data_IF_033709382790
#
_entry.id   IF_033709382790
#
_cell.length_a   1.000
_cell.length_b   1.000
_cell.length_c   1.000
_cell.angle_alpha   90.00
_cell.angle_beta   90.00
_cell.angle_gamma   90.00
#
_symmetry.space_group_name_H-M   'P 1'
#
loop_
_entity.id
_entity.type
_entity.pdbx_description
1 polymer ?
#
# COMPACT_ATOMS: atom_id res chain seq x y z
N UNK A 1 -1.28 22.66 20.02
CA UNK A 1 -1.69 21.35 19.95
C UNK A 1 -1.35 20.67 21.60
N UNK A 2 -0.38 21.40 22.39
CA UNK A 2 -0.13 20.95 23.32
C UNK A 2 -1.23 20.62 24.46
N UNK A 3 -1.38 21.63 24.42
CA UNK A 3 -3.08 21.85 25.86
C UNK A 3 -3.82 20.86 25.93
N UNK A 4 -4.43 20.36 24.09
CA UNK A 4 -5.15 19.55 24.40
C UNK A 4 -5.17 17.79 24.86
N UNK A 5 -3.65 18.03 24.92
CA UNK A 5 -3.35 16.43 25.80
C UNK A 5 -3.12 16.34 26.87
N UNK A 6 -3.05 17.78 28.10
CA UNK A 6 -3.11 18.26 29.09
C UNK A 6 -5.12 17.86 29.75
N UNK A 7 -5.68 18.43 28.88
CA UNK A 7 -7.07 18.46 29.03
C UNK A 7 -7.67 17.25 29.18
N UNK A 8 -7.94 16.31 28.09
CA UNK A 8 -8.57 14.55 27.95
C UNK A 8 -7.14 13.81 28.54
N UNK A 9 -7.29 12.65 28.43
CA UNK A 9 -7.18 11.14 28.91
C UNK A 9 -7.36 10.85 27.58
N UNK A 10 -6.25 11.08 26.77
CA UNK A 10 -5.83 10.46 25.37
C UNK A 10 -5.76 8.82 25.43
N UNK A 11 -6.51 8.20 24.51
CA UNK A 11 -6.35 7.08 24.85
C UNK A 11 -4.67 6.20 24.07
N UNK A 12 -4.29 5.94 24.75
CA UNK A 12 -3.23 5.64 24.29
C UNK A 12 -2.82 4.30 23.16
N UNK A 13 -2.80 4.52 21.58
CA UNK A 13 -2.76 3.60 20.23
C UNK A 13 -1.64 2.66 21.01
N UNK A 14 -2.00 0.72 21.07
CA UNK A 14 -1.37 0.22 21.08
C UNK A 14 -0.06 0.20 20.05
N UNK A 15 1.29 0.28 20.65
CA UNK A 15 2.24 0.03 19.28
C UNK A 15 2.10 -1.20 18.50
N UNK A 16 2.59 -1.42 17.45
CA UNK A 16 2.64 -2.49 16.14
C UNK A 16 3.72 -3.31 16.75
N UNK A 17 3.69 -4.67 16.75
CA UNK A 17 4.38 -5.70 17.57
C UNK A 17 5.67 -5.45 16.20
N UNK A 18 7.19 -5.71 16.61
CA UNK A 18 8.20 -5.56 16.06
C UNK A 18 8.11 -6.42 14.34
N UNK A 19 7.19 -7.62 14.53
CA UNK A 19 6.84 -8.18 13.16
C UNK A 19 6.32 -7.94 12.09
N UNK A 20 5.60 -6.84 12.75
CA UNK A 20 4.10 -6.01 11.84
C UNK A 20 4.96 -4.56 11.29
N UNK A 21 5.55 -4.02 12.05
CA UNK A 21 7.24 -3.25 11.63
C UNK A 21 7.98 -3.50 10.69
N UNK A 22 8.33 -4.56 10.62
CA UNK A 22 9.44 -5.18 9.38
C UNK A 22 8.63 -5.93 8.66
N UNK A 23 7.34 -6.70 8.46
CA UNK A 23 6.40 -6.15 7.34
C UNK A 23 6.25 -4.85 6.42
N UNK A 24 5.71 -3.74 7.63
CA UNK A 24 5.82 -2.28 6.58
C UNK A 24 6.87 -1.97 6.24
N UNK A 25 8.38 -2.39 6.55
CA UNK A 25 9.60 -1.59 5.85
C UNK A 25 9.84 -2.48 4.75
N UNK A 26 9.62 -4.01 4.93
CA UNK A 26 9.16 -4.76 3.71
C UNK A 26 8.83 -4.34 2.31
N UNK A 27 7.29 -3.90 2.49
CA UNK A 27 5.83 -3.66 1.97
C UNK A 27 6.28 -2.34 1.52
N UNK A 28 6.91 -1.78 2.50
CA UNK A 28 7.40 -0.14 1.85
C UNK A 28 8.07 0.13 0.49
N UNK A 29 9.59 -0.90 1.07
CA UNK A 29 10.60 -1.08 0.29
C UNK A 29 9.95 -1.77 -1.29
N UNK A 30 9.36 -2.64 -1.10
CA UNK A 30 8.53 -3.70 -2.47
C UNK A 30 8.15 -2.89 -3.34
N UNK A 31 7.22 -1.79 -2.68
CA UNK A 31 6.49 -0.75 -3.12
C UNK A 31 7.35 0.16 -4.19
N UNK A 32 8.00 0.66 -3.42
CA UNK A 32 9.30 1.45 -3.86
C UNK A 32 10.20 1.08 -5.27
N UNK A 33 10.56 0.13 -5.35
CA UNK A 33 11.06 -0.83 -6.20
C UNK A 33 9.90 -0.82 -7.38
N UNK A 34 8.71 -1.55 -7.36
CA UNK A 34 7.76 -1.62 -8.36
C UNK A 34 7.53 -0.45 -8.91
N UNK A 35 7.22 0.85 -8.41
CA UNK A 35 7.41 2.01 -8.55
C UNK A 35 8.31 2.53 -9.64
N UNK A 36 9.38 2.39 -9.15
CA UNK A 36 10.95 2.32 -9.76
C UNK A 36 10.73 1.65 -11.24
N UNK A 37 10.43 0.36 -11.37
CA UNK A 37 10.63 -0.41 -12.61
C UNK A 37 9.67 0.47 -12.96
N UNK A 38 8.70 0.45 -13.05
CA UNK A 38 7.39 1.35 -13.77
C UNK A 38 7.94 2.73 -14.69
N UNK A 39 8.41 3.09 -13.72
CA UNK A 39 9.52 4.58 -13.93
C UNK A 39 9.96 4.21 -15.29
N UNK A 40 11.06 3.63 -14.87
CA UNK A 40 12.01 3.12 -15.88
C UNK A 40 11.46 2.09 -17.13
N UNK A 41 10.54 1.79 -17.02
CA UNK A 41 9.76 1.29 -18.39
C UNK A 41 8.96 2.10 -19.68
N UNK A 42 8.58 3.50 -18.46
CA UNK A 42 8.15 4.59 -19.25
C UNK A 42 9.20 5.15 -19.81
N UNK A 43 10.45 5.57 -19.03
CA UNK A 43 11.49 5.91 -19.82
C UNK A 43 12.29 4.80 -21.51
N UNK A 44 12.31 3.66 -21.21
CA UNK A 44 12.13 2.99 -21.75
C UNK A 44 11.66 3.35 -23.52
N UNK A 45 10.12 3.23 -23.30
CA UNK A 45 9.18 3.88 -24.17
C UNK A 45 8.89 4.82 -25.03
N UNK A 46 9.95 5.88 -23.84
CA UNK A 46 9.91 7.17 -24.55
C UNK A 46 11.47 7.28 -25.02
N UNK A 47 12.66 6.47 -25.20
CA UNK A 47 13.49 6.91 -25.45
C UNK A 47 13.22 5.82 -27.05
N UNK A 48 12.83 4.74 -26.65
CA UNK A 48 12.30 3.99 -28.14
C UNK A 48 11.75 4.72 -29.04
N UNK A 49 10.71 5.72 -28.91
CA UNK A 49 9.64 6.76 -29.55
C UNK A 49 10.38 7.66 -30.52
N UNK A 50 11.36 8.29 -28.90
CA UNK A 50 12.39 9.14 -29.70
C UNK A 50 13.48 8.57 -30.47
N UNK A 51 13.64 7.54 -30.92
CA UNK A 51 14.81 7.28 -31.62
C UNK A 51 16.09 7.17 -30.85
N UNK A 52 15.87 7.57 -29.83
CA UNK A 52 17.43 7.87 -28.96
C UNK A 52 18.64 6.71 -29.12
N UNK A 53 20.01 6.92 -28.87
CA UNK A 53 20.78 6.16 -28.99
C UNK A 53 20.54 4.86 -28.70
N UNK A 54 21.33 3.95 -29.18
CA UNK A 54 21.52 2.49 -28.71
C UNK A 54 22.24 2.46 -27.30
N UNK A 55 22.96 3.04 -26.58
CA UNK A 55 23.74 2.98 -25.47
C UNK A 55 22.94 3.89 -24.51
N UNK A 56 21.95 4.48 -24.66
CA UNK A 56 20.77 4.75 -23.89
C UNK A 56 19.53 3.60 -23.43
N UNK A 57 19.22 3.46 -24.07
CA UNK A 57 18.46 2.30 -24.36
C UNK A 57 18.90 1.24 -23.74
N UNK A 58 19.97 0.61 -23.66
CA UNK A 58 20.81 -0.58 -23.15
C UNK A 58 21.06 0.10 -21.96
N UNK A 59 21.36 1.04 -20.90
CA UNK A 59 21.30 1.42 -19.78
C UNK A 59 20.22 1.63 -19.06
N UNK A 60 19.10 1.69 -20.12
CA UNK A 60 17.81 1.91 -18.89
C UNK A 60 17.26 0.46 -19.01
N UNK A 61 17.31 -0.57 -19.79
CA UNK A 61 17.35 -2.08 -19.57
C UNK A 61 17.94 -2.70 -18.94
N UNK A 62 19.38 -1.73 -18.33
CA UNK A 62 20.42 -2.69 -17.24
C UNK A 62 19.57 -2.29 -16.06
N UNK A 63 19.47 -0.53 -15.66
CA UNK A 63 18.86 -0.46 -14.62
C UNK A 63 17.46 -1.19 -14.21
N UNK A 64 16.32 -1.18 -15.33
CA UNK A 64 15.38 -2.71 -15.15
C UNK A 64 15.66 -3.79 -14.24
N UNK A 65 16.76 -4.62 -14.66
CA UNK A 65 17.27 -5.57 -14.45
C UNK A 65 17.64 -5.37 -13.24
N UNK A 66 18.69 -4.53 -12.82
CA UNK A 66 18.77 -4.65 -11.60
C UNK A 66 17.57 -3.71 -10.07
N UNK A 67 16.31 -3.42 -11.03
CA UNK A 67 15.28 -3.45 -10.21
C UNK A 67 14.50 -4.60 -10.42
N UNK A 68 14.32 -5.20 -11.11
CA UNK A 68 13.96 -6.28 -10.95
C UNK A 68 14.31 -7.87 -10.00
N UNK A 69 15.37 -7.21 -8.86
CA UNK A 69 15.61 -8.39 -7.47
C UNK A 69 14.05 -7.76 -6.98
N UNK A 70 13.65 -7.23 -6.92
CA UNK A 70 12.02 -7.04 -6.46
C UNK A 70 11.31 -8.46 -6.13
N UNK A 71 11.78 -9.00 -7.03
CA UNK A 71 10.92 -10.50 -7.03
C UNK A 71 11.33 -11.24 -5.55
N UNK A 72 12.65 -11.10 -5.40
CA UNK A 72 13.59 -11.79 -4.15
C UNK A 72 12.80 -11.33 -2.92
N UNK A 73 12.97 -9.89 -2.88
CA UNK A 73 12.18 -8.97 -1.92
C UNK A 73 10.45 -9.50 -1.67
N UNK A 74 10.09 -9.84 -2.30
CA UNK A 74 8.37 -10.13 -2.44
C UNK A 74 8.46 -11.70 -1.98
N UNK A 75 9.70 -12.34 -2.20
CA UNK A 75 9.87 -13.87 -1.49
C UNK A 75 10.01 -14.17 -0.28
N UNK A 76 11.02 -12.73 0.23
CA UNK A 76 11.48 -12.11 1.61
C UNK A 76 10.07 -12.05 2.50
N UNK A 77 9.48 -11.01 1.84
CA UNK A 77 7.99 -10.81 2.62
C UNK A 77 7.40 -11.91 3.17
N UNK A 78 6.87 -12.87 2.09
CA UNK A 78 5.99 -14.05 1.94
C UNK A 78 6.94 -14.80 3.40
N UNK A 79 8.15 -15.40 3.33
CA UNK A 79 9.08 -16.09 4.37
C UNK A 79 8.80 -15.24 5.39
N UNK A 80 8.57 -13.77 5.42
CA UNK A 80 8.14 -13.38 6.78
C UNK A 80 7.38 -13.58 7.43
N UNK A 81 6.17 -13.37 6.51
CA UNK A 81 4.84 -13.73 6.77
C UNK A 81 4.76 -15.09 7.37
N UNK A 82 5.14 -16.40 6.97
CA UNK A 82 5.25 -17.51 6.90
C UNK A 82 5.96 -17.74 8.67
N UNK A 83 7.06 -16.96 9.13
CA UNK A 83 7.82 -17.28 9.71
C UNK A 83 6.60 -17.05 11.71
N UNK A 84 5.63 -16.37 11.45
CA UNK A 84 4.76 -15.89 12.23
C UNK A 84 3.40 -16.57 12.27
N UNK A 85 3.10 -17.09 12.65
CA UNK A 85 1.46 -18.09 12.54
C UNK A 85 0.54 -17.34 12.26
N UNK A 86 0.37 -16.06 13.37
CA UNK A 86 -0.72 -15.03 13.68
C UNK A 86 -0.87 -14.29 12.48
N UNK A 87 0.59 -14.10 11.44
CA UNK A 87 0.60 -13.22 10.54
C UNK A 87 -0.06 -13.83 9.11
N UNK A 88 0.35 -15.50 8.87
CA UNK A 88 0.03 -16.50 8.32
C UNK A 88 -1.65 -16.52 8.75
N UNK A 89 -2.16 -16.97 9.49
CA UNK A 89 -3.60 -17.02 9.73
C UNK A 89 -4.20 -15.52 9.12
N UNK A 90 -4.22 -14.33 9.57
CA UNK A 90 -4.36 -13.06 9.14
C UNK A 90 -4.73 -12.87 8.07
N UNK A 91 -3.56 -13.12 6.83
CA UNK A 91 -2.98 -13.33 5.36
C UNK A 91 -4.19 -14.62 4.90
N UNK A 92 -4.70 -15.54 5.25
CA UNK A 92 -5.70 -16.57 5.03
C UNK A 92 -6.69 -16.01 4.97
N UNK A 93 -7.35 -15.45 5.97
CA UNK A 93 -8.37 -14.71 6.41
C UNK A 93 -8.54 -13.59 5.63
N UNK A 94 -7.65 -12.63 4.95
CA UNK A 94 -7.69 -11.81 4.10
C UNK A 94 -7.98 -12.53 2.57
N UNK A 95 -7.11 -13.70 2.41
CA UNK A 95 -7.41 -14.21 1.11
C UNK A 95 -8.63 -14.74 0.88
N UNK A 96 -9.56 -15.12 1.16
CA UNK A 96 -10.17 -15.69 1.81
C UNK A 96 -11.86 -14.56 0.94
N UNK A 97 -11.19 -13.25 1.12
CA UNK A 97 -12.00 -12.17 0.64
C UNK A 97 -12.17 -12.16 -0.90
N UNK A 98 -13.20 -12.20 -2.00
CA UNK A 98 -13.36 -12.32 -3.42
C UNK A 98 -12.44 -10.96 -3.52
N UNK A 99 -11.39 -11.28 -4.75
CA UNK A 99 -10.83 -9.93 -5.18
C UNK A 99 -9.30 -9.41 -4.75
N UNK A 100 -9.47 -9.93 -3.45
CA UNK A 100 -8.23 -9.88 -2.60
C UNK A 100 -7.06 -10.89 -2.67
N UNK A 101 -6.15 -9.82 -3.69
CA UNK A 101 -4.72 -11.23 -4.06
C UNK A 101 -3.88 -10.99 -3.04
N UNK A 102 -2.68 -11.70 -2.94
CA UNK A 102 -1.54 -11.85 -2.09
C UNK A 102 -0.87 -9.81 -1.88
N UNK A 103 -0.77 -9.11 -3.38
CA UNK A 103 -0.28 -7.63 -2.87
C UNK A 103 -1.39 -6.99 -1.56
N UNK A 104 -2.74 -7.14 -2.11
CA UNK A 104 -3.22 -6.58 -1.08
C UNK A 104 -3.94 -7.03 0.21
N UNK A 105 -3.73 -8.33 0.04
CA UNK A 105 -3.75 -8.80 1.57
C UNK A 105 -1.98 -8.37 2.39
N UNK A 106 -1.08 -8.30 1.66
CA UNK A 106 0.22 -7.82 2.26
C UNK A 106 -0.39 -6.43 2.84
N UNK A 107 -0.64 -6.06 2.46
CA UNK A 107 -0.57 -3.91 2.89
C UNK A 107 -1.67 -4.16 4.05
N UNK A 108 -2.77 -4.90 3.77
CA UNK A 108 -3.87 -5.05 4.93
C UNK A 108 -3.34 -5.41 6.27
N UNK A 109 -2.83 -6.42 5.96
CA UNK A 109 -1.72 -6.56 7.43
C UNK A 109 -1.16 -6.17 7.96
N UNK A 110 -0.35 -4.91 7.09
CA UNK A 110 0.30 -3.74 8.13
C UNK A 110 -0.55 -3.05 9.10
N UNK A 111 -1.99 -2.37 7.71
CA UNK A 111 -2.62 -1.92 8.36
C UNK A 111 -3.72 -1.63 9.60
N UNK A 112 -4.31 -3.43 9.17
CA UNK A 112 -5.07 -3.69 10.05
C UNK A 112 -4.54 -4.81 10.95
N UNK A 113 -4.50 -4.10 12.35
CA UNK A 113 -4.18 -4.98 13.40
C UNK A 113 -4.43 -5.13 14.68
N UNK A 114 -4.62 -5.95 15.51
CA UNK A 114 -5.41 -6.09 16.98
C UNK A 114 -5.30 -4.92 17.74
N UNK A 115 -6.16 -3.98 18.34
CA UNK A 115 -6.52 -2.92 18.83
C UNK A 115 -6.42 -1.61 18.03
N UNK A 116 -5.86 -1.56 16.94
CA UNK A 116 -5.79 -0.30 16.06
C UNK A 116 -7.30 0.62 15.83
N UNK A 117 -8.03 -0.27 15.28
CA UNK A 117 -9.41 -0.06 15.23
C UNK A 117 -10.48 -0.65 16.16
N UNK A 118 -11.24 0.12 16.37
CA UNK A 118 -12.38 -0.48 17.59
C UNK A 118 -14.14 -0.66 16.28
N UNK A 119 -13.20 -0.38 14.75
CA UNK A 119 -14.73 -0.49 13.84
C UNK A 119 -13.99 -0.65 12.80
N UNK A 120 -14.79 -1.37 11.74
CA UNK A 120 -14.67 -1.22 10.33
C UNK A 120 -14.79 0.00 9.61
N UNK A 121 -15.53 0.89 9.99
CA UNK A 121 -16.00 2.29 9.54
C UNK A 121 -15.10 2.54 9.91
N UNK A 122 -13.91 2.98 11.05
CA UNK A 122 -12.52 3.79 11.47
C UNK A 122 -11.57 3.11 10.90
N UNK A 123 -11.58 2.27 10.72
CA UNK A 123 -10.71 1.37 9.30
C UNK A 123 -10.77 1.78 7.87
N UNK A 124 -12.03 2.10 7.53
CA UNK A 124 -12.20 2.69 6.29
C UNK A 124 -12.35 4.12 6.10
N UNK A 125 -12.36 5.10 7.05
CA UNK A 125 -12.02 6.48 7.20
C UNK A 125 -10.72 6.93 7.19
N UNK A 126 -9.53 5.54 7.81
CA UNK A 126 -8.18 6.08 7.92
C UNK A 126 -7.78 5.61 6.74
N UNK A 127 -7.79 4.72 6.22
CA UNK A 127 -7.57 4.42 4.53
C UNK A 127 -7.80 4.97 3.64
N UNK A 128 -8.77 6.45 3.63
CA UNK A 128 -9.28 7.46 2.67
C UNK A 128 -10.61 6.71 2.10
N UNK A 129 -11.25 5.57 2.17
CA UNK A 129 -12.14 4.59 1.80
C UNK A 129 -13.62 5.67 1.93
N UNK A 130 -13.75 6.03 2.39
CA UNK A 130 -15.29 6.57 2.85
C UNK A 130 -15.20 8.23 2.11
N UNK A 131 -16.01 8.31 1.24
CA UNK A 131 -16.70 9.47 0.18
C UNK A 131 -17.25 10.43 1.08
N UNK A 132 -16.27 11.94 0.87
CA UNK A 132 -16.10 12.93 1.19
C UNK A 132 -17.24 13.88 0.58
N UNK A 133 -18.70 13.79 1.09
CA UNK A 133 -19.83 14.59 0.14
C UNK A 133 -19.21 16.06 -0.07
N UNK A 134 -19.22 17.03 -0.82
CA UNK A 134 -19.12 18.31 -1.37
C UNK A 134 -20.65 18.85 -1.73
N UNK A 135 -21.57 19.29 -0.63
CA UNK A 135 -22.48 20.53 -1.31
C UNK A 135 -22.03 21.86 -1.16
N UNK A 136 -22.58 21.85 -2.18
CA UNK A 136 -22.71 23.51 -2.63
C UNK A 136 -24.27 24.17 -3.35
N UNK A 137 -24.73 24.60 -2.56
CA UNK A 137 -26.32 25.08 -3.17
C UNK A 137 -27.34 23.67 -3.52
N UNK A 138 -27.38 23.44 -4.49
CA UNK A 138 -28.62 22.45 -5.30
C UNK A 138 -27.46 21.46 -5.96
N UNK A 139 -26.22 21.65 -5.86
CA UNK A 139 -24.71 20.78 -6.22
C UNK A 139 -24.86 19.61 -5.63
N UNK A 140 -25.10 18.64 -5.24
CA UNK A 140 -24.42 17.53 -4.46
C UNK A 140 -23.12 16.63 -5.59
N UNK A 141 -21.96 16.56 -5.19
CA UNK A 141 -20.97 15.61 -5.45
C UNK A 141 -20.66 14.92 -4.35
N UNK A 142 -19.73 13.97 -4.74
CA UNK A 142 -18.55 13.41 -3.55
C UNK A 142 -17.64 12.90 -4.50
N UNK A 143 -16.19 13.37 -3.79
CA UNK A 143 -15.13 12.72 -3.73
C UNK A 143 -14.71 11.50 -2.99
N UNK A 144 -13.61 10.69 -3.02
CA UNK A 144 -12.69 10.05 -2.22
C UNK A 144 -12.18 10.59 -1.24
N UNK A 145 -12.01 10.36 -0.11
CA UNK A 145 -11.05 11.24 1.11
C UNK A 145 -9.38 10.99 0.60
N UNK A 146 -9.15 12.48 1.16
CA UNK A 146 -7.28 12.64 0.32
C UNK A 146 -6.74 11.75 1.41
N UNK A 147 -7.36 11.30 2.37
CA UNK A 147 -6.36 10.45 3.60
C UNK A 147 -6.18 9.56 3.27
N UNK A 148 -5.10 8.55 3.94
CA UNK A 148 -5.19 7.37 3.35
C UNK A 148 -3.90 7.34 2.14
N UNK A 149 -3.04 5.91 2.38
CA UNK A 149 -2.35 5.59 0.52
C UNK A 149 -3.19 5.93 -0.33
N UNK A 150 -2.64 6.45 -1.30
CA UNK A 150 -3.34 6.67 -2.66
C UNK A 150 -2.64 5.34 -3.05
N UNK A 151 -2.27 4.93 -3.29
CA UNK A 151 -1.56 3.46 -4.59
C UNK A 151 -2.06 2.56 -3.85
N UNK A 152 -2.32 2.34 -2.58
CA UNK A 152 -3.02 1.42 -1.60
C UNK A 152 -4.71 1.17 -2.41
N UNK A 153 -5.26 2.88 -2.25
CA UNK A 153 -6.76 2.73 -2.22
C UNK A 153 -6.88 2.47 -4.04
N UNK A 154 -6.16 2.29 -4.89
CA UNK A 154 -6.13 2.30 -6.44
C UNK A 154 -6.02 0.53 -6.42
N UNK A 155 -4.82 0.09 -5.94
CA UNK A 155 -4.83 -2.05 -5.87
C UNK A 155 -6.23 -2.10 -5.33
N UNK A 156 -7.18 -1.53 -4.01
CA UNK A 156 -7.82 -2.06 -3.18
C UNK A 156 -9.43 -1.67 -4.42
N UNK A 157 -9.59 -0.45 -5.10
CA UNK A 157 -10.26 -0.66 -6.22
C UNK A 157 -9.98 -1.15 -7.38
N UNK A 158 -8.97 -1.77 -7.71
CA UNK A 158 -9.09 -2.87 -8.67
C UNK A 158 -9.34 -3.93 -8.17
N UNK A 159 -9.01 -4.49 -7.27
CA UNK A 159 -9.52 -5.85 -6.15
C UNK A 159 -11.07 -6.12 -6.28
N UNK A 160 -11.71 -4.74 -6.80
CA UNK A 160 -13.19 -4.68 -6.12
C UNK A 160 -13.81 -4.48 -7.49
N UNK A 161 -13.43 -4.97 -8.82
CA UNK A 161 -13.61 -4.25 -10.03
C UNK A 161 -13.59 -6.04 -10.64
N UNK A 162 -12.42 -6.81 -10.35
CA UNK A 162 -12.49 -8.03 -10.33
C UNK A 162 -13.20 -9.19 -9.74
#
# INVERSE_FOLDING_TARGET
MACYGLERELVVWPPANQERIELKALNTRLFTLEKDIRRELNRLGSAQTAAQSQLVVRLIKQSIRSLEQAEKLMMLTDEHIGKHEHLEKDQKLLLSISGIGEVCSRYLLVEIYEGRFKSASQCAAYMGLVPVPHQSGNREASSLSRAGNRQFKAKLYMAAID
#
